data_IF_545400391491
#
_entry.id   IF_545400391491
#
_cell.length_a   1.000
_cell.length_b   1.000
_cell.length_c   1.000
_cell.angle_alpha   90.00
_cell.angle_beta   90.00
_cell.angle_gamma   90.00
#
_symmetry.space_group_name_H-M   'P 1'
#
loop_
_entity.id
_entity.type
_entity.pdbx_description
1 polymer ?
#
# COMPACT_ATOMS: atom_id res chain seq x y z
N UNK A 1 8.32 -4.11 11.15
CA UNK A 1 9.67 -3.45 10.62
C UNK A 1 8.29 -2.36 9.74
N UNK A 2 8.11 -0.99 10.14
CA UNK A 2 7.22 0.16 9.76
C UNK A 2 7.69 0.79 8.42
N UNK A 3 7.93 0.09 7.29
CA UNK A 3 8.16 1.01 5.89
C UNK A 3 7.73 2.15 6.02
N UNK A 4 8.86 2.77 5.96
CA UNK A 4 8.83 4.39 5.38
C UNK A 4 8.38 4.94 3.76
N UNK A 5 7.52 5.71 3.80
CA UNK A 5 6.71 5.68 2.29
C UNK A 5 7.62 7.37 1.98
N UNK A 6 8.34 7.46 1.01
CA UNK A 6 8.19 8.91 0.28
C UNK A 6 7.58 9.13 -1.07
N UNK A 7 7.07 9.67 -0.78
CA UNK A 7 6.30 10.74 0.15
C UNK A 7 5.66 9.76 1.11
N UNK A 8 5.27 10.41 2.68
CA UNK A 8 4.65 9.64 3.19
C UNK A 8 3.40 9.38 3.04
N UNK A 9 2.81 8.10 3.39
CA UNK A 9 0.91 7.83 3.38
C UNK A 9 0.42 8.92 3.26
N UNK A 10 -0.47 9.70 2.71
CA UNK A 10 -1.05 10.37 2.62
C UNK A 10 -2.23 10.48 3.85
N UNK A 11 -2.40 11.43 4.93
CA UNK A 11 -3.76 11.63 6.27
C UNK A 11 -4.70 12.31 5.47
N UNK A 12 -4.57 13.42 4.86
CA UNK A 12 -5.71 14.02 4.35
C UNK A 12 -5.92 13.51 2.92
N UNK A 13 -8.01 13.09 3.47
CA UNK A 13 -9.03 12.84 2.09
C UNK A 13 -8.60 13.68 1.11
N UNK A 14 -8.44 14.69 1.12
CA UNK A 14 -8.21 15.31 -0.01
C UNK A 14 -7.12 15.40 -1.25
N UNK A 15 -5.69 14.39 -0.24
CA UNK A 15 -4.56 14.18 -1.35
C UNK A 15 -4.98 13.15 -2.19
N UNK A 16 -4.27 13.23 -3.45
CA UNK A 16 -4.94 11.90 -4.51
C UNK A 16 -3.93 11.19 -4.81
N UNK A 17 -3.17 11.02 -3.40
CA UNK A 17 -3.04 9.99 -2.93
C UNK A 17 -3.68 8.77 -1.58
N UNK A 18 -4.98 9.78 -1.46
CA UNK A 18 -5.78 9.30 0.22
C UNK A 18 -6.16 7.85 -0.13
N UNK A 19 -6.78 7.38 -1.38
CA UNK A 19 -7.48 6.41 -1.41
C UNK A 19 -6.61 4.90 -1.48
N UNK A 20 -5.30 5.26 -2.06
CA UNK A 20 -4.63 4.22 -2.47
C UNK A 20 -3.65 4.08 -1.07
N UNK A 21 -3.40 5.09 -0.19
CA UNK A 21 -2.41 4.90 0.99
C UNK A 21 -3.15 4.35 2.22
N UNK A 22 -4.99 4.63 1.77
CA UNK A 22 -5.84 3.88 2.90
C UNK A 22 -6.06 2.57 2.59
N UNK A 23 -5.63 1.94 1.37
CA UNK A 23 -5.40 0.12 0.86
C UNK A 23 -4.42 -0.10 1.05
N UNK A 24 -3.25 0.53 0.96
CA UNK A 24 -1.93 0.53 1.56
C UNK A 24 -2.29 0.27 2.92
N UNK A 25 -2.66 0.76 3.84
CA UNK A 25 -2.93 1.13 5.23
C UNK A 25 -3.59 -0.61 5.49
N UNK A 26 -4.39 -0.42 5.30
CA UNK A 26 -5.83 -1.69 5.23
C UNK A 26 -4.93 -3.12 4.93
N UNK A 27 -4.05 -3.19 3.98
CA UNK A 27 -3.76 -4.36 4.03
C UNK A 27 -1.94 -4.54 4.99
N UNK A 28 -1.59 -3.95 5.03
CA UNK A 28 -0.54 -3.46 6.39
C UNK A 28 -1.14 -3.77 7.58
N UNK A 29 -2.19 -3.67 8.18
CA UNK A 29 -2.98 -4.07 9.10
C UNK A 29 -3.29 -5.64 8.95
N UNK A 30 -4.17 -6.43 7.74
CA UNK A 30 -4.70 -7.42 7.56
C UNK A 30 -2.96 -8.56 7.69
N UNK A 31 -1.88 -8.05 7.12
CA UNK A 31 -0.11 -8.96 7.29
C UNK A 31 0.68 -8.56 8.91
N UNK A 32 -0.27 -7.69 9.34
CA UNK A 32 0.02 -8.09 10.96
C UNK A 32 -1.06 -8.66 12.14
N UNK A 33 -1.73 -8.57 10.97
CA UNK A 33 -3.12 -9.39 12.43
C UNK A 33 -2.69 -10.76 11.29
N UNK A 34 -2.36 -11.70 10.30
CA UNK A 34 -1.71 -12.81 10.02
C UNK A 34 -0.09 -13.11 10.41
N UNK A 35 0.28 -12.44 11.17
CA UNK A 35 1.66 -12.49 11.46
C UNK A 35 1.49 -12.67 13.62
N UNK A 36 0.48 -11.68 13.41
CA UNK A 36 -0.27 -12.08 14.79
C UNK A 36 -0.53 -13.73 15.40
N UNK A 37 -1.59 -13.73 14.48
CA UNK A 37 -2.27 -14.86 14.39
C UNK A 37 -1.32 -16.36 14.30
N UNK A 38 -0.10 -16.22 13.25
CA UNK A 38 0.87 -17.40 13.61
C UNK A 38 1.31 -17.82 14.88
N UNK A 39 1.66 -16.45 15.71
CA UNK A 39 2.23 -16.83 16.71
C UNK A 39 1.50 -17.57 17.96
N UNK A 40 -0.38 -17.76 17.61
CA UNK A 40 -0.96 -18.56 18.27
C UNK A 40 -1.74 -20.24 17.90
N UNK A 41 -1.32 -20.23 16.63
CA UNK A 41 -1.59 -21.26 15.37
C UNK A 41 -0.88 -22.48 15.93
N UNK A 42 -1.28 -23.72 15.99
CA UNK A 42 -0.89 -25.01 16.25
C UNK A 42 -0.35 -25.40 14.53
N UNK A 43 -1.03 -24.92 13.99
CA UNK A 43 -0.77 -25.42 11.90
C UNK A 43 0.52 -24.30 11.64
N UNK A 44 1.65 -24.54 11.27
CA UNK A 44 2.29 -23.54 10.97
C UNK A 44 2.89 -23.40 9.72
N UNK A 45 1.95 -24.31 9.15
CA UNK A 45 1.92 -24.44 7.28
C UNK A 45 0.86 -23.50 6.60
N UNK A 46 -0.36 -23.36 7.40
CA UNK A 46 -1.11 -22.79 6.63
C UNK A 46 -1.02 -21.37 7.63
N UNK A 47 -0.42 -21.09 8.26
CA UNK A 47 0.09 -19.18 8.69
C UNK A 47 0.76 -19.48 8.53
N UNK A 48 2.40 -19.51 7.49
CA UNK A 48 2.61 -19.42 6.73
C UNK A 48 2.00 -19.07 5.26
N UNK A 49 1.62 -19.63 4.42
CA UNK A 49 0.80 -19.05 2.96
C UNK A 49 -0.36 -18.11 3.28
N UNK A 50 -0.56 -18.13 4.75
CA UNK A 50 -1.71 -17.02 4.62
C UNK A 50 -0.99 -15.47 5.21
N UNK A 51 0.30 -15.28 5.43
CA UNK A 51 1.25 -14.26 5.43
C UNK A 51 1.84 -14.23 3.97
N UNK A 52 2.21 -15.39 3.30
CA UNK A 52 2.67 -15.02 2.04
C UNK A 52 1.30 -14.21 1.35
N UNK A 53 0.50 -14.72 1.55
CA UNK A 53 -0.62 -14.12 0.74
C UNK A 53 -0.84 -12.64 1.00
N UNK A 54 -0.66 -12.45 2.20
CA UNK A 54 -0.86 -11.26 3.08
C UNK A 54 0.48 -9.87 2.23
N UNK A 55 1.74 -10.47 2.58
CA UNK A 55 2.27 -9.89 1.70
C UNK A 55 2.40 -9.78 0.25
N UNK A 56 1.69 -10.46 -0.67
CA UNK A 56 1.44 -10.29 -1.65
C UNK A 56 0.25 -8.70 -2.30
N UNK A 57 -0.57 -9.60 -1.78
CA UNK A 57 -1.58 -8.25 -1.29
C UNK A 57 -1.09 -6.51 -0.65
N UNK A 58 -0.29 -6.94 0.13
CA UNK A 58 0.68 -5.44 0.71
C UNK A 58 1.38 -5.11 -1.01
N UNK A 59 2.31 -5.46 -1.15
CA UNK A 59 3.01 -5.98 -2.15
C UNK A 59 2.09 -5.16 -3.90
N UNK A 60 0.94 -5.85 -4.11
CA UNK A 60 0.15 -4.87 -4.74
C UNK A 60 -0.48 -3.85 -4.75
N UNK A 61 -0.84 -3.08 -3.25
CA UNK A 61 -1.21 -2.01 -3.20
C UNK A 61 -0.11 -1.04 -3.48
N UNK A 62 1.35 -1.26 -2.75
CA UNK A 62 2.51 -0.29 -3.25
C UNK A 62 2.60 -0.64 -4.79
N UNK A 63 2.42 -1.13 -5.60
CA UNK A 63 2.69 -1.42 -7.04
C UNK A 63 1.55 -0.34 -7.66
N UNK A 64 -0.03 -0.11 -7.27
CA UNK A 64 -0.65 0.77 -7.44
C UNK A 64 -0.60 2.16 -7.04
N UNK A 65 -0.04 2.62 -6.21
CA UNK A 65 0.66 3.87 -5.39
C UNK A 65 1.99 4.23 -5.86
N UNK A 66 2.76 3.78 -6.59
CA UNK A 66 3.64 4.30 -7.60
C UNK A 66 3.05 4.37 -8.93
N UNK A 67 2.10 3.63 -9.52
CA UNK A 67 1.40 4.27 -10.94
C UNK A 67 0.73 5.06 -10.55
N UNK A 68 -0.16 4.97 -9.66
CA UNK A 68 -0.67 6.58 -9.33
C UNK A 68 0.05 7.57 -9.16
N UNK A 69 1.36 7.64 -8.33
CA UNK A 69 2.28 8.62 -8.55
C UNK A 69 2.76 9.22 -9.88
N UNK A 70 2.95 8.09 -10.95
CA UNK A 70 3.60 8.21 -12.17
C UNK A 70 2.01 8.88 -12.98
N UNK A 71 1.14 8.57 -13.04
CA UNK A 71 -0.26 9.02 -13.37
C UNK A 71 0.00 10.61 -13.42
N UNK A 72 -0.51 11.27 -11.53
CA UNK A 72 -0.47 12.39 -10.84
C UNK A 72 0.89 12.89 -11.61
N UNK A 73 2.20 12.72 -11.59
CA UNK A 73 3.30 13.64 -12.39
C UNK A 73 3.01 14.11 -14.09
N UNK A 74 2.81 12.71 -14.45
CA UNK A 74 2.18 12.81 -16.17
C UNK A 74 0.65 14.03 -16.34
N UNK A 75 -0.10 14.06 -15.66
CA UNK A 75 -1.41 15.10 -15.43
C UNK A 75 -0.91 16.67 -14.98
N UNK A 76 0.34 16.26 -13.91
CA UNK A 76 0.62 18.11 -13.78
C UNK A 76 1.68 18.37 -14.97
N UNK A 77 2.45 17.48 -15.88
CA UNK A 77 3.16 18.08 -16.94
C UNK A 77 2.35 19.04 -18.10
N UNK A 78 1.35 17.62 -18.11
CA UNK A 78 0.20 18.51 -19.22
C UNK A 78 -0.38 19.51 -19.32
N UNK A 79 -1.20 19.75 -17.59
CA UNK A 79 -1.76 21.15 -17.09
C UNK A 79 -0.84 22.55 -17.31
N UNK A 80 1.15 21.76 -17.26
CA UNK A 80 1.95 22.98 -17.19
C UNK A 80 1.90 23.22 -18.67
N UNK A 81 2.56 22.29 -19.50
CA UNK A 81 2.05 22.79 -20.94
C UNK A 81 1.05 23.18 -21.50
N UNK A 82 -0.06 23.08 -21.19
CA UNK A 82 -1.71 23.31 -21.60
C UNK A 82 -1.66 24.92 -21.01
N UNK A 83 -0.59 25.34 -20.21
CA UNK A 83 -1.10 26.74 -19.83
C UNK A 83 0.27 28.09 -20.20
N UNK A 84 1.36 27.57 -20.81
CA UNK A 84 2.13 27.98 -21.48
C UNK A 84 1.55 27.75 -23.39
#
# INVERSE_FOLDING_TARGET
MTKSYDPPLATNPHDPLYRVDKGIRAAQQRLDAAIDAKRHHTSQSLAHEVIKEAREGLKKSELLRVLRIKELARKAAEIEAARK
#
